data_IF_409512788335
#
_entry.id   IF_409512788335
#
_cell.length_a   1.000
_cell.length_b   1.000
_cell.length_c   1.000
_cell.angle_alpha   90.00
_cell.angle_beta   90.00
_cell.angle_gamma   90.00
#
_symmetry.space_group_name_H-M   'P 1'
#
loop_
_entity.id
_entity.type
_entity.pdbx_description
1 polymer ?
#
# COMPACT_ATOMS: atom_id res chain seq x y z
N UNK A 1 39.27 57.56 23.64
CA UNK A 1 39.38 55.95 23.28
C UNK A 1 39.04 54.96 24.17
N UNK A 2 37.95 54.09 24.80
CA UNK A 2 37.76 53.75 25.99
C UNK A 2 37.07 52.62 25.56
N UNK A 3 37.74 51.02 25.15
CA UNK A 3 36.56 50.12 24.31
C UNK A 3 35.74 49.07 25.65
N UNK A 4 34.69 48.95 25.68
CA UNK A 4 33.80 48.46 26.67
C UNK A 4 33.97 47.13 25.44
N UNK A 5 33.91 45.90 26.38
CA UNK A 5 34.14 44.67 25.60
C UNK A 5 32.48 44.58 25.82
N UNK A 6 32.24 43.84 23.84
CA UNK A 6 31.13 43.29 23.71
C UNK A 6 30.80 42.05 24.01
N UNK A 7 30.06 41.47 25.33
CA UNK A 7 29.11 40.83 26.45
C UNK A 7 28.75 39.43 25.22
N UNK A 8 28.99 38.39 24.87
CA UNK A 8 28.18 37.66 24.07
C UNK A 8 27.52 37.06 25.36
N UNK A 9 25.93 37.39 24.99
CA UNK A 9 24.84 36.73 25.14
C UNK A 9 24.67 35.08 24.73
N UNK A 10 25.59 33.97 25.40
CA UNK A 10 24.95 32.96 25.32
C UNK A 10 23.33 32.26 25.49
N UNK A 11 22.90 32.16 24.60
CA UNK A 11 21.39 31.50 24.91
C UNK A 11 21.63 29.87 24.99
N UNK A 12 21.17 29.58 26.12
CA UNK A 12 21.13 28.18 26.52
C UNK A 12 20.08 27.73 25.31
N UNK A 13 20.11 26.81 23.50
CA UNK A 13 19.90 26.48 23.00
C UNK A 13 19.95 24.73 23.75
N UNK A 14 19.14 24.83 24.46
CA UNK A 14 18.95 23.31 25.19
C UNK A 14 18.44 22.27 23.74
N UNK A 15 19.34 21.33 23.59
CA UNK A 15 19.46 20.99 22.77
C UNK A 15 17.99 19.68 23.20
N UNK A 16 17.22 19.90 22.31
CA UNK A 16 15.36 18.87 22.33
C UNK A 16 16.30 17.76 22.22
N UNK A 17 15.81 16.86 23.33
CA UNK A 17 16.86 15.27 23.38
C UNK A 17 15.91 14.70 22.59
N UNK A 18 17.14 13.62 21.51
CA UNK A 18 16.04 12.46 20.81
C UNK A 18 14.96 11.79 21.63
N UNK A 19 14.98 11.79 22.96
CA UNK A 19 13.85 11.24 23.35
C UNK A 19 12.79 12.06 23.82
N UNK A 20 12.98 13.00 23.94
CA UNK A 20 12.12 14.28 23.73
C UNK A 20 11.53 14.78 22.46
N UNK A 21 12.05 14.34 21.42
CA UNK A 21 11.20 14.35 20.41
C UNK A 21 9.93 13.00 19.83
N UNK A 22 10.75 12.31 20.44
CA UNK A 22 10.16 10.97 20.15
C UNK A 22 8.63 11.09 21.06
N UNK A 23 8.53 11.60 22.28
CA UNK A 23 7.70 11.63 22.91
C UNK A 23 6.60 12.44 22.53
N UNK A 24 7.26 13.69 21.89
CA UNK A 24 6.47 14.23 21.01
C UNK A 24 5.44 13.65 19.89
N UNK A 25 6.24 13.25 19.17
CA UNK A 25 5.67 12.03 17.99
C UNK A 25 4.37 10.91 18.42
N UNK A 26 5.38 10.44 19.41
CA UNK A 26 4.39 9.58 20.09
C UNK A 26 2.93 10.08 20.70
N UNK A 27 2.69 11.31 21.23
CA UNK A 27 1.44 11.69 21.43
C UNK A 27 0.81 11.76 20.09
N UNK A 28 0.82 12.05 18.84
CA UNK A 28 0.25 12.46 17.69
C UNK A 28 -0.43 11.01 16.93
N UNK A 29 0.26 9.71 17.22
CA UNK A 29 -0.32 8.68 17.17
C UNK A 29 -1.53 7.63 18.00
N UNK A 30 -2.22 8.54 18.71
CA UNK A 30 -3.00 7.75 19.59
C UNK A 30 -4.35 8.40 19.16
N UNK A 31 -5.05 7.32 17.82
CA UNK A 31 -6.30 6.97 18.44
C UNK A 31 -6.83 6.35 19.09
N UNK A 32 -8.06 6.73 20.16
CA UNK A 32 -8.72 6.32 20.97
C UNK A 32 -9.82 5.00 20.56
N UNK A 33 -10.03 4.25 19.21
CA UNK A 33 -10.42 3.75 19.05
C UNK A 33 -10.05 2.04 19.01
N UNK A 34 -10.55 1.42 19.28
CA UNK A 34 -10.05 -0.05 19.35
C UNK A 34 -9.83 -0.93 18.38
N UNK A 35 -10.83 -0.31 16.90
CA UNK A 35 -10.11 -0.73 15.82
C UNK A 35 -8.64 0.12 14.94
N UNK A 36 -7.88 0.88 16.14
CA UNK A 36 -7.00 1.34 16.04
C UNK A 36 -5.91 0.73 15.17
N UNK A 37 -4.92 0.93 14.05
CA UNK A 37 -3.85 -0.04 13.78
C UNK A 37 -3.00 0.15 14.48
N UNK A 38 -2.19 -1.20 14.89
CA UNK A 38 -1.10 -0.84 15.98
C UNK A 38 0.10 -0.69 15.76
N UNK A 39 0.63 -0.05 15.27
CA UNK A 39 2.23 0.30 15.15
C UNK A 39 3.01 -0.02 15.78
N UNK A 40 3.40 -1.35 15.79
CA UNK A 40 4.84 -2.07 16.37
C UNK A 40 6.18 -1.46 15.73
N UNK A 41 6.86 -0.96 16.70
CA UNK A 41 8.28 -0.67 16.82
C UNK A 41 9.15 -1.39 17.76
N UNK A 42 10.28 -1.51 17.33
CA UNK A 42 11.45 -2.24 18.41
C UNK A 42 11.62 -1.09 19.71
N UNK A 43 11.96 -1.60 20.85
CA UNK A 43 11.37 -0.89 21.89
C UNK A 43 13.32 -0.23 22.18
N UNK A 44 14.07 0.23 20.99
CA UNK A 44 15.38 0.69 21.23
C UNK A 44 15.05 1.70 20.66
N UNK A 45 16.96 2.30 20.28
CA UNK A 45 17.32 3.56 19.74
C UNK A 45 16.92 3.19 17.88
N UNK A 46 16.42 3.64 17.61
CA UNK A 46 16.27 3.63 16.06
C UNK A 46 14.72 3.45 15.35
N UNK A 47 13.86 3.70 15.95
CA UNK A 47 11.83 3.59 15.77
C UNK A 47 11.78 5.20 15.29
N UNK A 48 12.62 5.92 15.43
CA UNK A 48 12.66 7.62 15.29
C UNK A 48 12.39 8.09 13.56
N UNK A 49 13.39 7.18 12.58
CA UNK A 49 12.95 7.64 11.31
C UNK A 49 11.46 6.53 11.09
N UNK A 50 10.91 5.47 11.22
CA UNK A 50 9.62 4.84 11.23
C UNK A 50 8.49 6.10 11.71
N UNK A 51 8.48 6.27 13.60
CA UNK A 51 7.65 6.95 14.21
C UNK A 51 7.36 8.83 13.17
N UNK A 52 8.66 8.98 12.10
CA UNK A 52 8.25 10.48 11.37
C UNK A 52 7.73 10.08 10.26
N UNK A 53 7.44 8.71 9.54
CA UNK A 53 6.57 8.63 8.58
C UNK A 53 5.15 8.45 9.44
N UNK A 54 4.89 8.34 10.42
CA UNK A 54 3.27 8.65 10.83
C UNK A 54 2.82 10.57 11.30
N UNK A 55 4.17 10.87 11.56
CA UNK A 55 3.76 12.42 12.34
C UNK A 55 2.84 13.36 10.86
N UNK A 56 3.87 13.08 9.41
CA UNK A 56 2.72 13.81 8.30
C UNK A 56 1.83 12.61 7.67
N UNK A 57 1.72 11.42 8.29
CA UNK A 57 0.61 10.28 7.41
C UNK A 57 -0.27 11.05 7.29
N UNK A 58 -1.13 12.11 7.89
CA UNK A 58 -2.08 12.65 7.97
C UNK A 58 -2.40 13.45 6.01
N UNK A 59 -1.29 14.08 5.67
CA UNK A 59 -0.74 14.80 4.28
C UNK A 59 -1.04 13.73 3.34
N UNK A 60 -0.75 12.60 3.33
CA UNK A 60 -0.76 11.25 2.40
C UNK A 60 -2.69 11.00 1.99
N UNK A 61 -2.98 10.95 0.71
CA UNK A 61 -3.42 11.03 0.31
C UNK A 61 -4.62 9.68 0.98
N UNK A 62 -3.88 8.37 1.31
CA UNK A 62 -4.68 7.28 1.79
C UNK A 62 -5.29 7.77 3.49
N UNK A 63 -4.80 9.04 3.95
CA UNK A 63 -5.23 9.37 5.38
C UNK A 63 -6.52 9.47 5.45
N UNK A 64 -7.52 9.84 4.36
CA UNK A 64 -8.28 9.79 3.92
C UNK A 64 -9.66 8.17 4.76
N UNK A 65 -8.88 7.30 3.89
CA UNK A 65 -9.13 5.71 4.55
C UNK A 65 -8.54 5.10 5.62
N UNK A 66 -7.32 5.66 5.95
CA UNK A 66 -6.81 4.80 7.42
C UNK A 66 -5.80 5.97 7.90
N UNK A 67 -6.82 6.84 8.76
CA UNK A 67 -5.94 7.69 9.71
C UNK A 67 -5.50 7.17 11.07
N UNK A 68 -6.33 6.12 11.63
CA UNK A 68 -6.22 5.70 13.02
C UNK A 68 -4.95 5.17 13.25
N UNK A 69 -3.68 5.21 13.56
CA UNK A 69 -3.03 4.42 14.70
C UNK A 69 -2.98 4.39 16.19
N UNK A 70 -2.03 3.36 16.58
CA UNK A 70 -1.71 3.40 18.02
C UNK A 70 -0.62 3.01 17.96
N UNK A 71 0.85 3.34 18.29
CA UNK A 71 1.81 3.06 18.71
C UNK A 71 2.02 1.57 20.08
N UNK A 72 2.09 0.56 19.94
CA UNK A 72 3.03 -0.39 20.28
C UNK A 72 4.64 -0.60 20.49
N UNK A 73 5.20 -1.21 21.14
CA UNK A 73 6.43 -1.51 21.55
C UNK A 73 6.90 -2.97 21.66
N UNK A 74 7.77 -3.28 20.87
CA UNK A 74 8.03 -5.01 21.04
C UNK A 74 9.95 -4.90 21.88
N UNK A 75 10.29 -6.04 22.65
CA UNK A 75 11.56 -6.08 22.52
C UNK A 75 12.25 -7.25 21.79
N UNK A 76 13.39 -7.11 20.86
CA UNK A 76 13.65 -7.70 19.55
C UNK A 76 13.44 -9.42 20.16
N UNK A 77 13.85 -9.68 21.55
CA UNK A 77 14.00 -11.66 22.07
C UNK A 77 12.24 -11.97 21.69
N UNK A 78 11.24 -11.00 22.19
CA UNK A 78 9.63 -11.43 21.59
C UNK A 78 9.29 -11.26 20.39
N UNK A 79 10.14 -11.17 19.18
CA UNK A 79 9.42 -11.02 17.94
C UNK A 79 10.24 -12.32 17.17
N UNK A 80 9.61 -12.84 16.50
CA UNK A 80 10.15 -14.09 15.79
C UNK A 80 10.11 -13.76 13.97
N UNK A 81 11.18 -13.84 13.39
CA UNK A 81 11.00 -13.22 12.06
C UNK A 81 11.71 -14.16 11.11
N UNK A 82 11.12 -14.52 9.88
CA UNK A 82 11.91 -15.29 9.00
C UNK A 82 11.78 -14.63 7.77
N UNK A 83 12.41 -14.82 6.63
CA UNK A 83 11.94 -14.29 4.87
C UNK A 83 11.07 -15.77 4.06
N UNK A 84 10.13 -15.68 3.84
CA UNK A 84 9.43 -16.39 2.93
C UNK A 84 9.41 -16.49 1.53
N UNK A 85 9.11 -17.60 0.84
CA UNK A 85 8.91 -17.39 -0.47
C UNK A 85 10.03 -17.15 -1.38
N UNK A 86 9.47 -16.87 -2.70
CA UNK A 86 10.89 -16.44 -4.13
C UNK A 86 11.72 -14.71 -3.89
N UNK A 87 10.85 -14.16 -3.06
CA UNK A 87 11.24 -12.86 -2.81
C UNK A 87 11.39 -12.89 -1.67
N UNK A 88 11.78 -13.88 -0.86
CA UNK A 88 12.33 -13.49 0.70
C UNK A 88 11.52 -12.60 1.26
N UNK A 89 10.39 -12.33 1.45
CA UNK A 89 9.60 -11.30 2.21
C UNK A 89 9.20 -12.49 3.72
N UNK A 90 9.37 -10.77 4.73
CA UNK A 90 9.16 -10.69 5.98
C UNK A 90 8.07 -11.36 6.68
N UNK A 91 7.83 -12.23 7.49
CA UNK A 91 7.39 -12.87 8.23
C UNK A 91 7.19 -13.06 9.59
N UNK A 92 6.57 -11.79 10.53
CA UNK A 92 6.82 -11.95 11.76
C UNK A 92 5.81 -12.23 13.10
N UNK A 93 6.23 -13.17 13.56
CA UNK A 93 5.40 -13.20 14.60
C UNK A 93 5.17 -12.49 16.20
N UNK A 94 4.25 -11.94 16.28
CA UNK A 94 4.09 -11.00 17.33
C UNK A 94 3.83 -11.87 18.67
N UNK A 95 3.95 -11.38 19.89
CA UNK A 95 3.95 -11.95 20.89
C UNK A 95 2.50 -11.21 21.53
N UNK A 96 1.52 -10.82 20.12
CA UNK A 96 0.12 -11.02 20.84
C UNK A 96 -0.71 -11.24 22.37
N UNK A 97 -1.92 -10.71 22.32
CA UNK A 97 -2.56 -10.79 23.35
C UNK A 97 -3.79 -11.33 22.69
N UNK A 98 -4.68 -12.49 23.55
CA UNK A 98 -5.85 -12.92 22.41
C UNK A 98 -6.91 -11.18 21.56
N UNK A 99 -6.89 -10.66 22.17
CA UNK A 99 -7.50 -9.06 22.36
C UNK A 99 -6.77 -8.79 20.77
N UNK A 100 -5.87 -8.45 20.39
CA UNK A 100 -4.82 -8.06 19.59
C UNK A 100 -4.50 -8.34 18.50
N UNK A 101 -4.98 -10.09 18.62
CA UNK A 101 -5.01 -10.66 17.78
C UNK A 101 -6.46 -10.37 16.01
N UNK A 102 -7.13 -9.96 16.82
CA UNK A 102 -8.01 -9.07 15.75
C UNK A 102 -8.03 -7.95 15.26
N UNK A 103 -6.70 -7.01 15.58
CA UNK A 103 -6.34 -5.87 15.46
C UNK A 103 -5.86 -5.72 14.27
N UNK A 104 -5.36 -4.79 13.67
CA UNK A 104 -4.54 -4.81 12.22
C UNK A 104 -3.23 -4.37 12.66
N UNK A 105 -2.18 -4.88 12.35
CA UNK A 105 -0.39 -4.79 12.89
C UNK A 105 -0.02 -4.28 11.77
N UNK A 106 0.78 -3.31 11.96
CA UNK A 106 2.07 -2.28 11.22
C UNK A 106 3.18 -2.54 12.01
N UNK A 107 4.14 -3.95 11.72
CA UNK A 107 5.59 -4.14 12.33
C UNK A 107 6.84 -3.57 11.13
N UNK A 108 6.94 -2.90 12.25
CA UNK A 108 8.44 -2.57 11.20
C UNK A 108 9.77 -3.62 12.42
N UNK A 109 10.25 -4.00 11.37
CA UNK A 109 11.51 -4.76 11.87
C UNK A 109 12.68 -4.35 11.39
N UNK A 110 13.57 -4.56 12.27
CA UNK A 110 15.06 -4.24 12.56
C UNK A 110 16.04 -5.33 11.83
N UNK A 111 15.05 -5.96 10.62
CA UNK A 111 15.92 -7.25 9.78
C UNK A 111 16.18 -7.45 8.75
N UNK A 112 17.17 -7.24 7.44
CA UNK A 112 16.58 -7.60 6.47
C UNK A 112 15.64 -8.38 5.80
N UNK A 113 14.94 -7.78 4.46
CA UNK A 113 13.66 -8.36 3.84
C UNK A 113 12.69 -7.82 3.55
N UNK A 114 12.14 -8.31 2.09
CA UNK A 114 11.00 -7.74 1.78
C UNK A 114 9.45 -7.30 2.46
N UNK A 115 9.32 -5.97 2.10
CA UNK A 115 7.82 -6.15 3.13
C UNK A 115 7.02 -7.15 2.38
N UNK A 116 5.82 -7.51 3.55
CA UNK A 116 4.59 -8.29 3.04
C UNK A 116 3.70 -7.34 3.88
N UNK A 117 2.34 -8.05 3.68
CA UNK A 117 1.13 -7.86 4.05
C UNK A 117 0.42 -8.86 3.78
N UNK A 118 -0.18 -9.32 5.01
CA UNK A 118 -1.86 -10.13 4.95
C UNK A 118 -2.95 -9.45 5.19
N UNK A 119 -4.34 -9.93 5.65
CA UNK A 119 -5.52 -9.39 6.27
C UNK A 119 -5.18 -8.34 7.58
N UNK A 120 -4.67 -8.75 8.59
CA UNK A 120 -4.29 -8.18 9.43
C UNK A 120 -2.58 -7.72 9.87
N UNK A 121 -1.43 -8.54 8.94
CA UNK A 121 0.18 -7.78 9.39
C UNK A 121 0.65 -7.50 8.33
N UNK A 122 1.45 -6.22 8.27
CA UNK A 122 2.08 -5.64 7.45
C UNK A 122 3.69 -5.81 8.29
N UNK A 123 4.49 -6.29 7.99
CA UNK A 123 5.99 -5.93 8.04
C UNK A 123 6.61 -5.40 7.04
N UNK A 124 7.05 -4.95 7.52
CA UNK A 124 8.53 -3.65 6.67
C UNK A 124 9.92 -3.71 7.57
N UNK A 125 10.91 -3.36 6.44
CA UNK A 125 11.91 -3.03 7.61
C UNK A 125 11.49 -1.56 8.11
N UNK A 126 12.88 -1.42 9.08
CA UNK A 126 13.26 -0.07 10.17
C UNK A 126 12.92 1.18 9.14
N UNK A 127 13.62 0.41 8.13
CA UNK A 127 14.24 1.98 7.20
C UNK A 127 13.17 1.76 6.35
N UNK A 128 12.38 1.73 5.97
CA UNK A 128 10.64 1.68 5.10
C UNK A 128 10.47 2.83 4.48
N UNK A 129 10.40 3.63 3.47
CA UNK A 129 10.00 5.13 3.01
C UNK A 129 8.15 4.59 3.39
N UNK A 130 8.00 6.09 3.38
CA UNK A 130 6.73 6.26 3.75
C UNK A 130 6.05 5.79 2.07
N UNK A 131 6.57 5.47 1.04
CA UNK A 131 6.02 5.24 -0.60
C UNK A 131 5.63 3.46 -0.34
N UNK A 132 6.61 2.89 0.65
CA UNK A 132 6.96 1.45 0.83
C UNK A 132 5.69 1.30 2.04
N UNK A 133 5.44 2.20 2.94
CA UNK A 133 4.47 1.80 3.50
C UNK A 133 3.32 2.03 3.19
N UNK A 134 2.88 2.77 2.29
CA UNK A 134 1.72 3.58 1.67
C UNK A 134 1.53 2.54 0.98
N UNK A 135 2.39 1.92 0.01
CA UNK A 135 2.17 0.70 -0.71
C UNK A 135 1.42 -0.46 -0.58
N UNK A 136 1.64 -0.85 1.29
CA UNK A 136 1.26 -1.98 1.58
C UNK A 136 -0.07 -1.68 2.48
N UNK A 137 0.19 -0.57 2.64
CA UNK A 137 -1.49 0.04 3.14
C UNK A 137 -2.72 0.08 2.38
N UNK A 138 -1.90 0.15 1.09
CA UNK A 138 -3.01 0.16 -0.32
C UNK A 138 -3.73 -1.27 -0.11
N UNK A 139 -2.77 -2.16 -0.16
CA UNK A 139 -3.15 -3.38 0.12
C UNK A 139 -4.57 -4.10 1.19
N UNK A 140 -4.12 -3.66 2.24
CA UNK A 140 -5.17 -3.66 2.98
C UNK A 140 -6.46 -2.98 2.98
N UNK A 141 -6.39 -2.19 2.23
CA UNK A 141 -7.54 -1.18 1.63
C UNK A 141 -8.26 -1.96 -0.08
N UNK A 142 -7.83 -2.92 -0.50
CA UNK A 142 -8.26 -3.99 -1.46
C UNK A 142 -7.09 -3.79 -2.79
N UNK A 143 -6.28 -2.73 -2.61
CA UNK A 143 -5.84 -2.36 -3.95
C UNK A 143 -4.65 -3.78 -4.17
N UNK A 144 -4.36 -3.84 -5.71
CA UNK A 144 -3.71 -5.48 -6.02
C UNK A 144 -2.65 -4.46 -6.76
N UNK A 145 -1.12 -5.61 -6.48
CA UNK A 145 -0.24 -5.20 -7.11
C UNK A 145 -0.32 -5.09 -8.61
N UNK A 146 0.46 -4.04 -8.77
CA UNK A 146 0.30 -4.77 -10.86
C UNK A 146 1.63 -4.41 -11.51
N UNK A 147 2.50 -4.44 -10.58
CA UNK A 147 3.88 -5.26 -11.47
C UNK A 147 4.05 -6.56 -11.31
N UNK A 148 4.84 -7.47 -12.26
CA UNK A 148 4.99 -9.00 -12.18
C UNK A 148 5.04 -9.54 -10.97
N UNK A 149 4.09 -10.39 -10.70
CA UNK A 149 3.89 -11.29 -9.45
C UNK A 149 4.85 -12.45 -9.70
N UNK A 150 5.27 -13.12 -8.61
CA UNK A 150 6.01 -14.21 -8.89
C UNK A 150 5.03 -15.32 -9.60
N UNK A 151 5.65 -16.42 -9.85
CA UNK A 151 4.63 -17.71 -10.25
C UNK A 151 3.80 -18.37 -9.92
N UNK A 152 3.90 -18.51 -7.98
CA UNK A 152 3.13 -18.95 -7.00
C UNK A 152 2.24 -17.45 -6.70
N UNK A 153 2.51 -16.46 -6.91
CA UNK A 153 1.40 -15.55 -6.37
C UNK A 153 0.55 -15.20 -7.37
N UNK A 154 0.84 -15.71 -8.78
CA UNK A 154 0.49 -15.93 -9.87
C UNK A 154 -0.78 -16.65 -10.14
N UNK A 155 -0.40 -17.75 -9.93
CA UNK A 155 -1.01 -18.61 -9.85
C UNK A 155 -2.37 -18.83 -9.03
N UNK A 156 -2.20 -17.94 -7.85
CA UNK A 156 -3.27 -18.35 -6.92
C UNK A 156 -4.30 -16.55 -7.14
N UNK A 157 -3.57 -15.87 -7.10
CA UNK A 157 -4.00 -14.18 -7.68
C UNK A 157 -5.16 -14.38 -8.66
N UNK A 158 -4.21 -14.97 -10.16
CA UNK A 158 -4.80 -14.68 -10.74
C UNK A 158 -5.65 -15.81 -11.42
N UNK A 159 -6.23 -17.19 -10.89
CA UNK A 159 -7.09 -18.08 -10.99
C UNK A 159 -8.24 -17.80 -10.47
N UNK A 160 -8.65 -16.45 -9.15
CA UNK A 160 -9.01 -16.31 -8.76
C UNK A 160 -9.25 -17.16 -6.95
N UNK A 161 -8.01 -17.28 -6.87
CA UNK A 161 -7.86 -17.80 -5.83
C UNK A 161 -7.61 -16.56 -4.25
N UNK A 162 -8.27 -15.44 -4.95
CA UNK A 162 -7.68 -14.16 -4.06
C UNK A 162 -8.54 -14.65 -2.55
N UNK A 163 -7.54 -13.94 -1.81
CA UNK A 163 -7.37 -14.10 -0.24
C UNK A 163 -8.46 -12.20 0.08
N UNK A 164 -8.32 -11.54 -0.95
CA UNK A 164 -8.41 -10.17 -0.62
C UNK A 164 -8.91 -9.26 -1.89
N UNK A 165 -9.68 -8.33 -1.51
CA UNK A 165 -10.39 -7.60 -2.70
C UNK A 165 -8.95 -7.16 -3.59
N UNK A 166 -9.45 -6.90 -5.04
CA UNK A 166 -8.53 -6.49 -6.03
C UNK A 166 -9.69 -5.34 -6.60
N UNK A 167 -9.46 -4.45 -6.23
CA UNK A 167 -10.10 -2.76 -7.00
C UNK A 167 -9.81 -2.09 -7.72
N UNK A 168 -8.70 -2.87 -8.17
CA UNK A 168 -7.60 -2.04 -9.37
C UNK A 168 -6.75 -2.87 -10.36
N UNK A 169 -7.34 -3.67 -9.84
CA UNK A 169 -6.84 -5.05 -11.03
C UNK A 169 -8.22 -6.01 -11.14
N UNK A 170 -8.02 -6.34 -12.45
CA UNK A 170 -8.97 -7.34 -13.08
C UNK A 170 -8.43 -8.01 -14.36
N UNK A 171 -8.74 -9.37 -14.01
CA UNK A 171 -8.05 -10.85 -14.82
C UNK A 171 -9.16 -10.75 -15.80
N UNK A 172 -8.60 -11.83 -17.43
CA UNK A 172 -9.40 -12.15 -18.27
C UNK A 172 -8.50 -13.14 -18.67
N UNK A 173 -8.74 -14.28 -19.48
CA UNK A 173 -8.39 -15.52 -19.69
C UNK A 173 -7.88 -15.37 -21.11
N UNK A 174 -8.55 -14.52 -22.19
CA UNK A 174 -8.51 -13.70 -23.50
C UNK A 174 -8.33 -12.53 -23.43
N UNK A 175 -7.39 -11.59 -24.70
CA UNK A 175 -7.62 -10.55 -24.78
C UNK A 175 -8.68 -10.12 -25.86
N UNK A 176 -9.24 -10.91 -26.61
CA UNK A 176 -9.87 -10.29 -27.65
C UNK A 176 -11.44 -11.28 -27.08
N UNK A 177 -12.40 -10.61 -27.35
CA UNK A 177 -13.61 -10.85 -26.98
C UNK A 177 -15.12 -10.28 -27.62
N UNK A 178 -15.74 -10.78 -28.03
CA UNK A 178 -17.07 -10.88 -28.71
C UNK A 178 -17.59 -9.10 -27.92
N UNK A 179 -18.78 -8.80 -28.92
CA UNK A 179 -18.92 -7.62 -27.48
C UNK A 179 -20.49 -7.96 -26.50
N UNK A 180 -20.71 -8.80 -26.35
CA UNK A 180 -21.83 -9.41 -25.32
C UNK A 180 -20.98 -10.25 -24.27
N UNK A 181 -19.51 -10.77 -24.65
CA UNK A 181 -18.51 -10.68 -23.88
C UNK A 181 -18.05 -9.65 -22.93
N UNK A 182 -17.65 -8.36 -23.89
CA UNK A 182 -17.14 -7.18 -23.50
C UNK A 182 -17.58 -6.54 -22.31
N UNK A 183 -19.24 -6.61 -23.05
CA UNK A 183 -20.23 -5.88 -21.82
C UNK A 183 -20.39 -6.77 -20.87
N UNK A 184 -20.23 -8.06 -21.09
CA UNK A 184 -20.91 -9.00 -19.87
C UNK A 184 -19.58 -8.26 -18.72
N UNK A 185 -18.08 -8.66 -18.87
CA UNK A 185 -16.75 -8.01 -18.36
C UNK A 185 -16.78 -6.64 -18.11
N UNK A 186 -16.61 -5.73 -18.70
CA UNK A 186 -17.77 -4.31 -18.30
C UNK A 186 -18.41 -4.06 -16.85
N UNK A 187 -19.49 -4.98 -16.99
CA UNK A 187 -20.83 -5.05 -15.74
C UNK A 187 -19.86 -5.32 -14.11
N UNK A 188 -18.77 -6.02 -14.43
CA UNK A 188 -18.32 -7.08 -13.78
C UNK A 188 -16.68 -5.58 -12.81
N UNK A 189 -16.28 -4.65 -13.62
CA UNK A 189 -15.33 -3.68 -13.39
C UNK A 189 -15.85 -3.26 -11.91
N UNK A 190 -14.96 -3.46 -11.06
CA UNK A 190 -14.58 -2.72 -9.58
C UNK A 190 -14.93 -1.03 -10.10
N UNK A 191 -14.28 -0.21 -11.24
CA UNK A 191 -14.52 0.76 -11.75
C UNK A 191 -15.55 1.49 -12.81
N UNK A 192 -16.43 0.25 -13.34
CA UNK A 192 -17.31 0.25 -14.04
C UNK A 192 -18.43 1.95 -14.05
N UNK A 193 -18.44 2.20 -12.66
CA UNK A 193 -19.36 3.59 -12.75
C UNK A 193 -18.32 4.89 -13.40
N UNK A 194 -17.03 4.80 -13.60
CA UNK A 194 -15.91 5.35 -14.47
C UNK A 194 -16.13 5.28 -15.79
N UNK A 195 -16.19 4.21 -16.34
CA UNK A 195 -16.41 3.59 -17.83
C UNK A 195 -17.65 3.71 -18.20
N UNK A 196 -18.45 4.70 -18.71
CA UNK A 196 -20.00 5.27 -19.51
C UNK A 196 -20.46 4.53 -20.35
N UNK A 197 -19.29 3.72 -21.24
CA UNK A 197 -20.01 2.48 -22.33
C UNK A 197 -18.44 1.39 -22.19
N UNK A 198 -18.86 0.78 -22.35
CA UNK A 198 -18.08 -0.65 -22.78
C UNK A 198 -17.64 -0.46 -23.73
N UNK A 199 -17.76 -0.05 -24.91
CA UNK A 199 -16.96 -0.19 -26.09
C UNK A 199 -15.89 1.17 -25.70
N UNK A 200 -15.56 1.70 -24.70
CA UNK A 200 -14.41 2.37 -24.38
C UNK A 200 -12.94 1.09 -23.87
N UNK A 201 -13.15 0.48 -23.72
CA UNK A 201 -12.67 -0.87 -23.24
C UNK A 201 -12.21 -1.78 -23.95
N UNK A 202 -11.96 -1.66 -25.32
CA UNK A 202 -11.46 -2.36 -26.71
C UNK A 202 -11.25 -1.61 -28.04
N UNK A 203 -10.89 -2.12 -29.17
CA UNK A 203 -11.20 -1.88 -30.37
C UNK A 203 -12.06 -2.99 -30.73
N UNK A 204 -12.80 -2.19 -32.01
CA UNK A 204 -13.30 -3.79 -32.35
C UNK A 204 -12.75 -3.63 -34.37
N UNK A 205 -12.62 -5.25 -33.78
CA UNK A 205 -11.51 -5.98 -35.03
C UNK A 205 -12.59 -6.20 -36.52
N UNK A 206 -12.00 -7.02 -37.49
CA UNK A 206 -12.94 -6.50 -38.94
C UNK A 206 -13.65 -7.90 -38.86
N UNK A 207 -13.88 -9.00 -38.31
CA UNK A 207 -14.37 -10.01 -37.72
C UNK A 207 -16.01 -9.57 -36.85
N UNK A 208 -15.82 -8.42 -36.48
CA UNK A 208 -16.81 -8.34 -35.31
C UNK A 208 -16.26 -8.00 -33.63
N UNK A 209 -15.12 -8.71 -33.32
CA UNK A 209 -14.93 -9.12 -32.03
C UNK A 209 -13.93 -7.60 -31.56
N UNK A 210 -13.70 -7.61 -30.51
CA UNK A 210 -12.94 -6.63 -29.99
C UNK A 210 -11.94 -7.13 -29.23
N UNK A 211 -10.92 -6.37 -29.67
CA UNK A 211 -9.30 -6.72 -29.00
C UNK A 211 -9.29 -5.79 -27.51
N UNK A 212 -9.51 -6.41 -26.48
CA UNK A 212 -9.39 -5.41 -25.03
C UNK A 212 -8.16 -4.32 -24.94
N UNK A 213 -7.91 -3.12 -24.48
CA UNK A 213 -7.27 -2.29 -24.50
C UNK A 213 -7.51 -1.32 -24.84
N UNK A 214 -8.24 -0.16 -23.15
CA UNK A 214 -8.69 1.04 -24.42
C UNK A 214 -7.57 2.25 -24.57
N UNK A 215 -7.98 2.69 -25.83
CA UNK A 215 -6.75 3.41 -26.53
C UNK A 215 -6.56 5.02 -26.28
N UNK A 216 -7.90 5.51 -25.32
CA UNK A 216 -7.92 7.02 -24.52
C UNK A 216 -7.22 6.89 -23.32
N UNK A 217 -5.82 7.13 -23.20
CA UNK A 217 -4.59 7.16 -22.01
C UNK A 217 -5.62 8.20 -20.97
N UNK A 218 -6.04 9.20 -21.10
CA UNK A 218 -6.96 10.39 -20.15
C UNK A 218 -7.79 10.00 -19.32
N UNK A 219 -8.45 8.61 -19.83
CA UNK A 219 -9.79 8.33 -19.14
C UNK A 219 -9.97 6.79 -18.53
N UNK A 220 -10.55 6.19 -17.34
CA UNK A 220 -10.78 4.94 -17.13
C UNK A 220 -10.82 4.09 -17.96
N UNK A 221 -10.12 3.13 -18.04
CA UNK A 221 -10.11 2.09 -18.87
C UNK A 221 -9.57 0.43 -18.87
N UNK A 222 -9.50 0.04 -19.89
CA UNK A 222 -8.55 -1.08 -19.70
C UNK A 222 -7.10 -0.77 -19.76
N UNK A 223 -6.22 -0.98 -19.49
CA UNK A 223 -4.93 -0.82 -19.09
C UNK A 223 -3.92 -1.90 -18.76
N UNK A 224 -3.28 -2.59 -19.83
CA UNK A 224 -2.55 -3.77 -19.06
C UNK A 224 -1.50 -3.66 -18.80
N UNK A 225 -1.32 -5.09 -17.78
CA UNK A 225 -0.18 -5.13 -16.95
C UNK A 225 0.31 -6.06 -16.74
N UNK A 226 1.73 -6.01 -16.37
CA UNK A 226 2.42 -7.79 -16.38
C UNK A 226 2.49 -8.31 -15.45
N UNK A 227 0.93 -8.21 -14.54
CA UNK A 227 0.52 -8.64 -13.18
C UNK A 227 0.31 -10.50 -13.62
N UNK A 228 -0.03 -10.60 -14.40
CA UNK A 228 -0.54 -11.90 -14.77
C UNK A 228 -0.01 -12.70 -15.64
N UNK A 229 1.09 -12.39 -16.17
CA UNK A 229 2.06 -12.81 -17.35
C UNK A 229 2.93 -14.20 -17.33
N UNK A 230 3.09 -14.20 -15.60
CA UNK A 230 3.59 -16.08 -15.21
C UNK A 230 2.27 -16.62 -15.19
N UNK A 231 0.90 -16.68 -15.65
CA UNK A 231 0.01 -17.48 -15.31
C UNK A 231 -0.54 -17.59 -16.36
N UNK A 232 -0.16 -16.78 -17.64
CA UNK A 232 -0.66 -16.87 -19.20
C UNK A 232 -2.02 -16.14 -19.21
N UNK A 233 -2.86 -15.31 -18.19
CA UNK A 233 -3.46 -14.64 -18.30
C UNK A 233 -3.48 -13.20 -18.06
N UNK A 234 -4.43 -11.93 -18.16
CA UNK A 234 -3.97 -10.85 -18.95
C UNK A 234 -4.73 -10.25 -17.75
N UNK A 235 -3.84 -9.37 -17.01
CA UNK A 235 -4.46 -8.34 -16.07
C UNK A 235 -4.56 -6.87 -16.59
N UNK A 236 -5.75 -6.45 -16.22
CA UNK A 236 -5.43 -5.02 -16.55
C UNK A 236 -6.22 -4.08 -15.34
N UNK A 237 -5.57 -2.95 -15.52
CA UNK A 237 -5.55 -1.72 -14.13
C UNK A 237 -6.89 -0.06 -15.13
N UNK A 238 -7.62 0.55 -14.11
CA UNK A 238 -8.28 1.20 -14.55
C UNK A 238 -7.20 2.49 -15.22
N UNK A 239 -6.14 2.88 -14.89
CA UNK A 239 -5.25 4.14 -15.26
C UNK A 239 -4.14 3.78 -16.18
N UNK A 240 -4.14 5.04 -17.63
CA UNK A 240 -3.17 4.20 -18.52
C UNK A 240 -1.28 4.51 -17.67
N UNK A 241 -1.74 5.69 -16.28
CA UNK A 241 -0.50 5.91 -15.95
C UNK A 241 0.31 4.87 -14.69
N UNK A 242 1.62 5.10 -14.55
CA UNK A 242 1.93 4.01 -13.18
C UNK A 242 1.59 4.90 -12.31
N UNK A 243 1.48 3.65 -11.22
CA UNK A 243 0.92 3.73 -10.21
C UNK A 243 1.98 3.52 -8.70
N UNK A 244 1.59 3.71 -7.30
CA UNK A 244 2.34 3.19 -6.03
C UNK A 244 2.01 1.75 -6.26
N UNK A 245 1.06 1.02 -6.92
CA UNK A 245 1.05 -0.31 -6.87
C UNK A 245 1.39 -1.18 -7.62
N UNK A 246 2.17 -0.11 -9.13
CA UNK A 246 3.03 -0.79 -9.67
C UNK A 246 4.61 -0.82 -9.27
N UNK A 247 5.01 0.30 -8.76
CA UNK A 247 6.01 0.83 -8.08
C UNK A 247 5.84 1.77 -6.90
N UNK A 248 6.35 1.12 -5.81
CA UNK A 248 6.13 1.62 -4.60
C UNK A 248 6.89 3.63 -4.83
N UNK A 249 7.79 4.14 -4.80
CA UNK A 249 8.25 5.05 -5.36
C UNK A 249 8.03 6.06 -5.80
N UNK A 250 7.00 5.89 -6.85
CA UNK A 250 6.18 6.47 -7.74
C UNK A 250 5.83 7.40 -6.99
N UNK A 251 4.84 6.99 -5.58
CA UNK A 251 4.11 7.31 -4.92
C UNK A 251 2.84 8.07 -5.54
N UNK A 252 2.63 7.41 -6.79
CA UNK A 252 1.37 8.14 -7.61
C UNK A 252 0.01 7.48 -6.91
N UNK A 253 -0.35 7.97 -6.53
CA UNK A 253 -2.24 7.55 -5.89
C UNK A 253 -3.15 8.38 -6.94
N UNK A 254 -4.20 7.89 -8.29
CA UNK A 254 -5.18 8.20 -8.77
C UNK A 254 -5.57 8.46 -8.01
N UNK A 255 -6.82 9.46 -8.29
CA UNK A 255 -8.06 9.83 -7.82
C UNK A 255 -9.02 8.91 -7.88
N UNK A 256 -9.07 8.04 -9.43
CA UNK A 256 -9.81 6.81 -9.10
C UNK A 256 -9.97 5.87 -7.87
N UNK A 257 -8.37 5.39 -7.82
CA UNK A 257 -8.07 4.47 -6.76
C UNK A 257 -8.79 4.92 -5.17
N UNK A 258 -8.48 6.42 -4.91
CA UNK A 258 -9.04 6.80 -3.48
C UNK A 258 -10.86 6.34 -3.68
N UNK A 259 -11.26 6.92 -4.68
CA UNK A 259 -12.35 6.45 -5.21
C UNK A 259 -12.83 5.02 -5.29
N UNK A 260 -11.74 4.04 -5.38
CA UNK A 260 -12.67 2.99 -5.43
C UNK A 260 -12.27 2.31 -3.54
N UNK A 261 -11.56 2.95 -3.33
CA UNK A 261 -11.17 2.39 -2.15
C UNK A 261 -12.55 2.68 -1.44
N UNK A 262 -12.79 4.35 -1.36
CA UNK A 262 -14.01 4.69 -0.47
C UNK A 262 -15.35 4.19 -0.70
N UNK A 263 -15.88 3.52 -1.96
CA UNK A 263 -16.75 2.81 -2.08
C UNK A 263 -16.96 1.44 -1.79
N UNK A 264 -15.92 1.01 -1.41
CA UNK A 264 -15.81 -0.82 -0.48
C UNK A 264 -15.78 -0.64 0.74
N UNK A 265 -15.07 0.32 1.43
CA UNK A 265 -15.94 0.78 2.77
C UNK A 265 -17.37 0.96 2.85
#
# INVERSE_FOLDING_TARGET
>A
MLSVPAAAVSWPFAEISPWQLELAVVKNLQCPRPDAVQVWLPAKAGAVPAMRLFADWHRHPLAASQSCFTTRFYYPENLSCETRGERERLHCQLPLLPYEASVRQLVFVDEPGVASADDYQINVPLDASRALVAHEIGHWLGLADEYQMSSELAESFCNGGYAHASLNVVVSDTAVMSAAELEAFWQQLPWRFAVSDWQQLGERQADGDWRLGSADKERAGLFRIPACDASGKYAWRPVAQLTAMHYHDTAVWPELYLELIKRHQ
#
